data_IF_842192164525
#
_entry.id   IF_842192164525
#
_cell.length_a   1.000
_cell.length_b   1.000
_cell.length_c   1.000
_cell.angle_alpha   90.00
_cell.angle_beta   90.00
_cell.angle_gamma   90.00
#
_symmetry.space_group_name_H-M   'P 1'
#
loop_
_entity.id
_entity.type
_entity.pdbx_description
1 polymer ?
#
# COMPACT_ATOMS: atom_id res chain seq x y z
N UNK A 1 10.60 13.09 29.69
CA UNK A 1 10.89 11.99 30.82
C UNK A 1 11.99 12.29 30.96
N UNK A 2 13.52 12.94 29.76
CA UNK A 2 14.55 12.73 31.04
C UNK A 2 14.18 14.16 31.61
N UNK A 3 14.02 15.03 31.62
CA UNK A 3 13.81 16.20 32.34
C UNK A 3 12.86 16.27 33.53
N UNK A 4 11.92 15.39 33.83
CA UNK A 4 11.01 14.84 34.77
C UNK A 4 12.21 13.93 36.18
N UNK A 5 12.84 13.37 35.14
CA UNK A 5 14.03 12.29 35.96
C UNK A 5 15.27 13.02 37.00
N UNK A 6 16.22 14.58 36.00
CA UNK A 6 16.38 15.72 36.45
C UNK A 6 16.14 16.39 36.80
N UNK A 7 14.75 16.66 37.33
CA UNK A 7 13.89 17.72 38.33
C UNK A 7 14.23 16.87 39.48
N UNK A 8 13.65 15.33 39.95
CA UNK A 8 13.92 14.97 41.15
C UNK A 8 15.25 14.77 41.64
N UNK A 9 15.92 14.94 40.82
CA UNK A 9 17.74 15.04 41.82
C UNK A 9 18.49 16.22 41.70
N UNK A 10 17.75 17.07 41.10
CA UNK A 10 17.59 19.01 41.43
C UNK A 10 17.43 19.35 42.81
N UNK A 11 16.53 18.87 43.98
CA UNK A 11 16.22 19.25 44.84
C UNK A 11 17.46 20.06 45.75
N UNK A 12 17.05 21.22 45.59
CA UNK A 12 17.91 21.98 46.19
C UNK A 12 17.87 21.90 47.75
N UNK A 13 19.16 21.74 48.71
CA UNK A 13 19.37 22.46 49.93
C UNK A 13 17.89 21.24 50.88
N UNK A 14 18.84 20.28 51.59
CA UNK A 14 18.50 19.89 52.66
C UNK A 14 18.90 18.56 53.17
N UNK A 15 20.55 18.17 53.17
CA UNK A 15 20.93 17.02 53.97
C UNK A 15 20.33 16.41 54.72
N UNK A 16 19.15 15.37 53.78
CA UNK A 16 19.04 13.92 54.26
C UNK A 16 19.58 13.22 52.89
N UNK A 17 20.08 12.20 53.75
CA UNK A 17 20.75 11.31 52.66
C UNK A 17 19.71 10.87 52.33
N UNK A 18 19.05 10.76 50.98
CA UNK A 18 17.86 10.20 50.29
C UNK A 18 18.33 8.85 50.15
N UNK A 19 18.39 7.73 50.72
CA UNK A 19 18.34 6.49 50.54
C UNK A 19 17.76 6.43 49.10
N UNK A 20 18.57 5.84 48.17
CA UNK A 20 18.27 5.25 46.77
C UNK A 20 17.63 4.31 46.75
N UNK A 21 16.31 4.40 46.75
CA UNK A 21 15.60 3.03 46.54
C UNK A 21 16.01 2.11 45.46
N UNK A 22 16.84 1.44 45.66
CA UNK A 22 17.53 0.63 44.72
C UNK A 22 16.71 -0.31 43.92
N UNK A 23 15.86 -0.78 44.65
CA UNK A 23 14.78 -1.89 44.21
C UNK A 23 13.52 -1.01 43.32
N UNK A 24 13.26 0.53 43.51
CA UNK A 24 12.83 0.97 42.82
C UNK A 24 13.41 1.04 40.99
N UNK A 25 14.66 1.20 41.18
CA UNK A 25 15.05 1.52 40.05
C UNK A 25 15.12 0.41 39.18
N UNK A 26 15.21 -0.95 39.95
CA UNK A 26 15.55 -1.93 39.63
C UNK A 26 14.08 -2.57 39.01
N UNK A 27 13.11 -2.38 39.27
CA UNK A 27 11.73 -2.74 38.68
C UNK A 27 11.48 -2.10 37.46
N UNK A 28 11.38 -0.38 37.84
CA UNK A 28 11.63 0.22 36.56
C UNK A 28 12.45 0.03 35.62
N UNK A 29 13.53 -0.55 35.60
CA UNK A 29 14.56 -1.35 34.69
C UNK A 29 13.81 -2.57 33.65
N UNK A 30 13.59 -3.46 34.86
CA UNK A 30 12.22 -4.41 34.40
C UNK A 30 11.00 -4.41 33.57
N UNK A 31 10.32 -3.00 33.69
CA UNK A 31 9.54 -2.76 33.02
C UNK A 31 9.73 -2.00 31.80
N UNK A 32 10.69 -1.45 31.80
CA UNK A 32 11.14 -0.99 30.71
C UNK A 32 11.85 -2.65 29.55
N UNK A 33 12.31 -3.00 29.86
CA UNK A 33 12.94 -3.89 28.89
C UNK A 33 12.00 -4.74 28.93
N UNK A 34 10.73 -4.93 29.54
CA UNK A 34 10.00 -5.56 28.68
C UNK A 34 9.05 -4.63 27.65
N UNK A 35 8.95 -3.75 28.07
CA UNK A 35 8.47 -2.56 27.10
C UNK A 35 9.04 -2.68 25.65
N UNK A 36 10.62 -2.92 25.81
CA UNK A 36 11.38 -2.91 24.95
C UNK A 36 11.52 -3.90 24.21
N UNK A 37 11.04 -5.07 24.75
CA UNK A 37 11.07 -6.18 23.90
C UNK A 37 9.81 -6.56 23.59
N UNK A 38 8.25 -5.57 23.99
CA UNK A 38 7.83 -5.92 23.16
C UNK A 38 7.47 -4.52 22.20
N UNK A 39 8.25 -3.30 21.89
CA UNK A 39 8.34 -2.32 21.02
C UNK A 39 9.21 -3.46 19.72
N UNK A 40 10.04 -4.39 20.39
CA UNK A 40 10.85 -4.90 19.58
C UNK A 40 10.19 -5.94 18.42
N UNK A 41 9.17 -7.13 19.46
CA UNK A 41 8.30 -7.78 18.61
C UNK A 41 7.28 -7.50 17.83
N UNK A 42 6.96 -6.11 18.13
CA UNK A 42 5.86 -5.25 17.46
C UNK A 42 6.19 -5.00 15.95
N UNK A 43 7.78 -4.33 16.08
CA UNK A 43 8.27 -3.41 14.80
C UNK A 43 8.87 -5.02 14.23
N UNK A 44 9.30 -6.08 14.61
CA UNK A 44 9.31 -6.93 13.96
C UNK A 44 8.06 -7.54 12.84
N UNK A 45 7.14 -7.55 13.55
CA UNK A 45 5.66 -8.17 12.92
C UNK A 45 5.45 -7.43 11.93
N UNK A 46 5.68 -6.04 12.19
CA UNK A 46 5.20 -4.77 10.95
C UNK A 46 6.23 -4.79 10.11
N UNK A 47 7.43 -5.23 10.01
CA UNK A 47 8.50 -5.34 9.01
C UNK A 47 8.06 -6.55 8.27
N UNK A 48 7.65 -7.66 8.90
CA UNK A 48 7.30 -9.09 7.90
C UNK A 48 5.86 -9.06 7.26
N UNK A 49 4.94 -8.13 8.20
CA UNK A 49 3.63 -7.89 7.32
C UNK A 49 3.98 -6.72 6.45
N UNK A 50 4.52 -5.89 6.07
CA UNK A 50 5.20 -4.89 5.12
C UNK A 50 5.42 -5.24 4.09
N UNK A 51 6.39 -6.46 3.98
CA UNK A 51 7.22 -7.53 3.68
C UNK A 51 5.93 -8.33 2.54
N UNK A 52 4.79 -8.64 3.12
CA UNK A 52 4.04 -9.60 2.82
C UNK A 52 3.14 -8.60 1.69
N UNK A 53 2.66 -7.52 2.12
CA UNK A 53 2.08 -7.04 1.26
C UNK A 53 2.61 -6.33 0.04
N UNK A 54 4.18 -6.03 0.36
CA UNK A 54 4.89 -5.28 -0.77
C UNK A 54 4.89 -7.12 -2.18
N UNK A 55 5.01 -8.02 -1.82
CA UNK A 55 5.38 -9.01 -2.53
C UNK A 55 3.87 -9.65 -3.33
N UNK A 56 2.70 -9.49 -2.17
CA UNK A 56 1.27 -9.41 -3.00
C UNK A 56 0.94 -8.48 -4.07
N UNK A 57 1.43 -7.16 -3.59
CA UNK A 57 1.37 -5.83 -5.11
C UNK A 57 2.01 -6.37 -5.94
N UNK A 58 3.36 -6.87 -5.57
CA UNK A 58 3.83 -7.52 -7.03
C UNK A 58 3.26 -8.22 -7.65
N UNK A 59 2.84 -9.24 -7.59
CA UNK A 59 2.24 -10.46 -7.77
C UNK A 59 0.99 -9.88 -8.28
N UNK A 60 -0.01 -9.07 -7.79
CA UNK A 60 -1.32 -8.25 -8.39
C UNK A 60 -0.67 -7.30 -9.94
N UNK A 61 0.27 -6.65 -9.61
CA UNK A 61 0.86 -5.85 -10.92
C UNK A 61 1.26 -7.36 -11.88
N UNK A 62 1.88 -7.85 -11.69
CA UNK A 62 2.04 -8.92 -12.75
C UNK A 62 0.92 -9.97 -13.57
N UNK A 63 0.30 -9.78 -12.09
CA UNK A 63 -1.61 -10.33 -12.80
C UNK A 63 -2.25 -9.35 -14.06
N UNK A 64 -2.24 -8.52 -13.30
CA UNK A 64 -2.87 -7.21 -14.34
C UNK A 64 -1.97 -6.95 -15.95
N UNK A 65 -0.69 -7.20 -15.84
CA UNK A 65 -0.15 -7.27 -16.56
C UNK A 65 -0.15 -8.05 -17.72
N UNK A 66 -0.17 -9.36 -17.21
CA UNK A 66 -0.54 -10.72 -17.90
C UNK A 66 -2.35 -10.40 -18.72
N UNK A 67 -3.49 -10.04 -17.64
CA UNK A 67 -4.30 -9.71 -18.06
C UNK A 67 -4.65 -8.95 -19.11
N UNK A 68 -3.94 -7.78 -19.26
CA UNK A 68 -3.65 -6.35 -20.38
C UNK A 68 -3.57 -7.31 -21.82
N UNK A 69 -2.23 -8.31 -21.41
CA UNK A 69 -1.68 -8.76 -22.89
C UNK A 69 -2.54 -9.67 -23.35
N UNK A 70 -3.40 -10.42 -22.83
CA UNK A 70 -4.36 -11.55 -22.77
C UNK A 70 -5.63 -10.39 -23.56
N UNK A 71 -5.89 -9.20 -22.90
CA UNK A 71 -6.76 -8.74 -23.62
C UNK A 71 -6.85 -7.67 -25.14
N UNK A 72 -5.46 -7.52 -25.11
CA UNK A 72 -4.59 -7.10 -26.09
C UNK A 72 -4.53 -8.44 -27.60
N UNK A 73 -4.20 -9.48 -27.35
CA UNK A 73 -4.51 -10.59 -28.06
C UNK A 73 -5.61 -10.68 -28.30
N UNK A 74 -6.25 -11.04 -27.83
CA UNK A 74 -8.02 -10.98 -27.94
C UNK A 74 -8.44 -9.91 -29.32
N UNK A 75 -8.28 -8.88 -28.73
CA UNK A 75 -8.67 -7.50 -29.76
C UNK A 75 -7.61 -7.79 -31.07
N UNK A 76 -6.30 -8.21 -31.27
CA UNK A 76 -5.65 -8.76 -32.60
C UNK A 76 -6.87 -9.41 -33.11
N UNK A 77 -7.11 -11.00 -32.56
CA UNK A 77 -7.57 -12.11 -33.42
C UNK A 77 -9.42 -11.74 -33.44
N UNK A 78 -10.03 -10.84 -33.12
CA UNK A 78 -11.03 -10.16 -33.40
C UNK A 78 -11.33 -9.33 -34.46
N UNK A 79 -9.86 -8.11 -34.48
CA UNK A 79 -9.26 -7.73 -35.99
C UNK A 79 -9.38 -8.50 -36.55
N UNK A 80 -8.32 -9.62 -36.99
CA UNK A 80 -8.26 -11.09 -38.06
C UNK A 80 -9.54 -11.32 -38.15
N UNK A 81 -10.76 -11.45 -37.50
CA UNK A 81 -12.04 -12.52 -37.70
C UNK A 81 -12.82 -11.27 -38.46
N UNK A 82 -12.43 -9.82 -37.89
CA UNK A 82 -13.17 -9.21 -39.02
C UNK A 82 -12.60 -8.71 -40.07
N UNK A 83 -11.57 -9.40 -40.62
CA UNK A 83 -11.02 -9.02 -42.07
C UNK A 83 -10.97 -10.33 -42.63
N UNK A 84 -10.94 -11.41 -42.33
CA UNK A 84 -11.51 -12.85 -42.43
C UNK A 84 -12.81 -12.83 -43.03
N UNK A 85 -13.93 -12.12 -42.06
CA UNK A 85 -15.63 -12.20 -42.47
C UNK A 85 -15.70 -11.03 -43.69
N UNK A 86 -15.01 -9.85 -43.98
CA UNK A 86 -14.83 -8.99 -44.88
C UNK A 86 -14.47 -9.53 -46.09
N UNK A 87 -13.49 -10.22 -45.97
CA UNK A 87 -12.71 -11.45 -47.36
C UNK A 87 -13.55 -12.40 -47.64
N UNK A 88 -14.45 -13.28 -46.89
CA UNK A 88 -15.51 -14.19 -47.34
C UNK A 88 -16.86 -13.60 -47.90
N UNK A 89 -17.02 -12.53 -47.01
CA UNK A 89 -18.45 -11.74 -47.60
C UNK A 89 -18.56 -11.05 -48.62
N UNK A 90 -18.46 -11.26 -49.80
CA UNK A 90 -18.44 -10.61 -51.01
C UNK A 90 -18.91 -9.25 -51.21
N UNK A 91 -18.92 -8.08 -51.78
CA UNK A 91 -19.65 -6.64 -51.66
C UNK A 91 -20.51 -6.38 -50.41
N UNK A 92 -20.54 -6.08 -49.72
CA UNK A 92 -21.14 -5.20 -48.73
C UNK A 92 -21.76 -4.15 -48.78
N UNK A 93 -23.33 -4.16 -49.75
CA UNK A 93 -24.00 -3.15 -50.12
C UNK A 93 -24.28 -2.43 -48.73
N UNK A 94 -23.64 -0.79 -48.78
CA UNK A 94 -23.23 0.21 -48.26
C UNK A 94 -24.70 0.63 -48.04
N UNK A 95 -25.75 1.04 -47.40
CA UNK A 95 -26.56 2.10 -47.29
C UNK A 95 -25.67 3.04 -46.48
N UNK A 96 -25.56 3.90 -47.64
CA UNK A 96 -25.20 5.56 -47.36
C UNK A 96 -25.71 6.27 -46.55
N UNK A 97 -25.84 6.42 -45.28
CA UNK A 97 -26.42 8.00 -44.42
C UNK A 97 -25.74 8.57 -43.76
N UNK A 98 -25.49 9.57 -44.57
CA UNK A 98 -24.82 10.96 -44.34
C UNK A 98 -25.19 11.19 -42.49
N UNK A 99 -24.78 11.47 -41.43
CA UNK A 99 -25.31 11.98 -40.28
C UNK A 99 -24.37 13.20 -39.81
N UNK A 100 -23.83 14.08 -40.33
CA UNK A 100 -23.08 14.94 -39.58
C UNK A 100 -23.28 15.24 -38.02
N UNK A 101 -22.98 15.35 -36.89
CA UNK A 101 -22.72 15.41 -35.76
C UNK A 101 -21.97 15.05 -34.91
N UNK A 102 -20.67 16.64 -34.92
CA UNK A 102 -19.85 16.48 -33.87
C UNK A 102 -20.34 16.11 -32.04
N UNK A 103 -20.51 15.08 -31.99
CA UNK A 103 -20.34 14.37 -30.91
C UNK A 103 -19.18 13.48 -30.97
N UNK A 104 -17.58 13.82 -30.32
CA UNK A 104 -16.85 13.00 -29.65
C UNK A 104 -16.88 12.00 -28.94
N UNK A 105 -17.63 10.56 -29.73
CA UNK A 105 -17.78 9.80 -29.48
C UNK A 105 -16.39 9.22 -29.58
N UNK A 106 -15.69 8.83 -28.54
CA UNK A 106 -14.05 8.51 -28.47
C UNK A 106 -14.43 6.80 -29.21
N UNK A 107 -13.65 6.61 -29.96
CA UNK A 107 -13.55 5.70 -30.59
C UNK A 107 -13.73 3.79 -30.14
N UNK A 108 -13.71 4.10 -28.57
CA UNK A 108 -14.10 2.97 -27.72
C UNK A 108 -15.63 2.94 -28.07
N UNK A 109 -16.42 3.93 -28.06
CA UNK A 109 -17.69 3.98 -27.78
C UNK A 109 -18.83 3.46 -28.76
N UNK A 110 -18.22 3.65 -30.26
CA UNK A 110 -18.04 3.28 -31.26
C UNK A 110 -17.99 2.12 -31.02
N UNK A 111 -17.06 1.51 -31.02
CA UNK A 111 -16.48 0.05 -31.37
C UNK A 111 -17.38 -1.08 -30.46
N UNK A 112 -17.49 -0.42 -29.43
CA UNK A 112 -18.48 -0.85 -28.35
C UNK A 112 -20.01 -0.79 -29.29
N UNK A 113 -20.96 0.00 -29.61
CA UNK A 113 -21.73 0.07 -30.44
C UNK A 113 -21.93 -1.11 -31.42
N UNK A 114 -20.66 -1.09 -32.34
CA UNK A 114 -20.43 -2.14 -33.34
C UNK A 114 -20.30 -3.23 -32.63
N UNK A 115 -19.66 -4.01 -31.46
CA UNK A 115 -19.75 -4.93 -30.83
C UNK A 115 -21.43 -5.43 -30.57
N UNK A 116 -22.28 -4.66 -29.97
CA UNK A 116 -23.44 -4.83 -29.84
C UNK A 116 -24.43 -5.17 -31.23
N UNK A 117 -23.78 -4.72 -32.02
CA UNK A 117 -24.53 -5.20 -33.38
C UNK A 117 -24.36 -6.46 -33.61
N UNK A 118 -23.67 -7.25 -33.54
CA UNK A 118 -23.55 -8.92 -33.53
C UNK A 118 -24.41 -9.25 -32.85
N UNK A 119 -24.64 -8.82 -32.00
CA UNK A 119 -25.77 -9.82 -30.95
C UNK A 119 -27.32 -9.67 -31.16
N UNK A 120 -27.60 -8.59 -32.21
CA UNK A 120 -28.71 -8.09 -32.74
C UNK A 120 -29.41 -9.18 -33.32
N UNK A 121 -28.73 -10.31 -34.34
CA UNK A 121 -28.63 -11.31 -35.31
C UNK A 121 -29.11 -12.67 -34.18
N UNK A 122 -28.61 -13.09 -33.38
CA UNK A 122 -28.70 -13.95 -32.03
C UNK A 122 -29.88 -13.71 -31.17
N UNK A 123 -30.01 -12.53 -31.26
CA UNK A 123 -31.84 -12.30 -30.23
C UNK A 123 -32.84 -12.34 -31.62
N UNK A 124 -32.51 -12.40 -33.09
CA UNK A 124 -33.42 -12.76 -33.76
C UNK A 124 -34.01 -14.25 -33.79
N UNK A 125 -33.42 -14.76 -33.60
CA UNK A 125 -32.82 -16.35 -33.67
C UNK A 125 -33.17 -17.27 -32.24
N UNK A 126 -33.76 -16.49 -31.00
CA UNK A 126 -34.41 -17.18 -29.89
C UNK A 126 -35.22 -17.10 -29.77
N UNK A 127 -36.59 -17.80 -29.31
CA UNK A 127 -37.91 -18.11 -29.11
C UNK A 127 -37.79 -16.64 -27.58
N UNK A 128 -39.56 -16.34 -27.90
CA UNK A 128 -39.23 -15.11 -27.25
C UNK A 128 -39.67 -15.82 -25.61
N UNK A 129 -39.41 -16.94 -25.40
CA UNK A 129 -38.97 -17.62 -24.08
C UNK A 129 -37.67 -17.62 -23.29
N UNK A 130 -36.90 -17.86 -24.41
CA UNK A 130 -35.21 -17.72 -23.89
C UNK A 130 -34.91 -16.25 -24.02
N UNK A 131 -35.37 -15.31 -24.67
CA UNK A 131 -35.44 -13.81 -24.54
C UNK A 131 -35.83 -13.37 -23.17
N UNK A 132 -36.47 -13.65 -22.64
CA UNK A 132 -37.27 -13.73 -21.62
C UNK A 132 -36.36 -14.15 -20.44
N UNK A 133 -35.95 -15.03 -20.34
CA UNK A 133 -34.87 -16.00 -19.62
C UNK A 133 -33.73 -14.79 -19.25
N UNK A 134 -33.00 -14.85 -20.76
CA UNK A 134 -31.90 -14.00 -20.97
C UNK A 134 -32.11 -12.67 -20.25
N UNK A 135 -33.03 -11.88 -20.50
CA UNK A 135 -33.07 -10.70 -19.95
C UNK A 135 -33.07 -10.89 -18.34
N UNK A 136 -33.84 -11.15 -17.78
CA UNK A 136 -34.06 -12.12 -16.36
C UNK A 136 -32.38 -12.30 -15.92
N UNK A 137 -31.68 -12.91 -16.45
CA UNK A 137 -29.83 -13.36 -16.31
C UNK A 137 -29.58 -12.11 -16.21
N UNK A 138 -29.64 -11.53 -17.03
CA UNK A 138 -28.59 -10.00 -17.41
C UNK A 138 -29.22 -9.38 -16.08
N UNK A 139 -30.37 -8.85 -15.75
CA UNK A 139 -30.92 -8.02 -15.09
C UNK A 139 -30.01 -8.69 -13.58
N UNK A 140 -30.43 -9.96 -13.29
CA UNK A 140 -29.41 -10.36 -11.94
C UNK A 140 -28.45 -9.69 -11.92
N UNK A 141 -27.45 -10.39 -12.95
CA UNK A 141 -26.28 -10.33 -13.04
C UNK A 141 -25.61 -8.38 -12.73
N UNK A 142 -26.87 -8.13 -13.61
CA UNK A 142 -26.58 -6.21 -13.25
C UNK A 142 -27.10 -6.06 -12.04
N UNK A 143 -27.74 -6.26 -11.31
CA UNK A 143 -28.06 -6.32 -9.58
C UNK A 143 -26.80 -7.05 -8.75
N UNK A 144 -26.82 -7.97 -9.30
CA UNK A 144 -25.44 -8.43 -8.32
C UNK A 144 -24.09 -7.66 -8.29
N UNK A 145 -23.77 -7.12 -9.24
CA UNK A 145 -22.71 -6.18 -10.31
C UNK A 145 -23.16 -4.91 -9.15
N UNK A 146 -23.83 -4.30 -9.47
CA UNK A 146 -24.63 -2.91 -8.72
C UNK A 146 -24.07 -3.18 -7.29
N UNK A 147 -24.29 -4.43 -6.60
CA UNK A 147 -24.04 -4.92 -4.86
C UNK A 147 -22.78 -4.90 -4.86
N UNK A 148 -21.95 -5.41 -5.78
CA UNK A 148 -20.48 -5.72 -5.61
C UNK A 148 -19.53 -4.33 -5.62
N UNK A 149 -20.54 -3.34 -6.54
CA UNK A 149 -19.60 -2.38 -6.32
C UNK A 149 -19.91 -1.41 -5.25
N UNK A 150 -21.16 -1.19 -5.28
CA UNK A 150 -21.88 -0.51 -3.75
C UNK A 150 -20.76 -0.86 -2.62
N UNK A 151 -20.53 -2.20 -2.56
CA UNK A 151 -19.57 -2.56 -1.57
C UNK A 151 -18.18 -2.30 -1.17
N UNK A 152 -17.54 -2.20 -2.79
CA UNK A 152 -16.61 -1.79 -2.82
C UNK A 152 -16.02 -0.12 -3.08
N UNK A 153 -17.50 0.40 -3.24
CA UNK A 153 -17.61 2.03 -2.94
C UNK A 153 -17.38 2.35 -1.66
N UNK A 154 -17.77 1.79 -0.52
CA UNK A 154 -18.37 1.54 0.54
C UNK A 154 -16.56 1.46 1.31
N UNK A 155 -16.06 0.14 0.83
CA UNK A 155 -14.95 -0.27 1.58
C UNK A 155 -13.46 0.86 1.15
N UNK A 156 -14.02 1.70 -0.17
CA UNK A 156 -13.14 2.97 -0.80
C UNK A 156 -12.86 3.62 0.55
N UNK A 157 -14.38 4.40 0.77
CA UNK A 157 -14.49 5.31 1.51
C UNK A 157 -14.31 5.30 3.19
N UNK A 158 -14.24 4.06 3.47
CA UNK A 158 -13.50 4.05 5.09
C UNK A 158 -11.80 3.95 5.27
N UNK A 159 -11.31 3.38 3.28
CA UNK A 159 -9.95 3.38 3.41
C UNK A 159 -9.59 4.79 3.53
N UNK A 160 -10.60 5.88 2.92
CA UNK A 160 -9.70 7.36 2.42
C UNK A 160 -10.07 7.70 3.81
N UNK A 161 -11.24 7.44 4.78
CA UNK A 161 -11.41 8.03 6.13
C UNK A 161 -10.00 6.99 6.94
N UNK A 162 -9.39 6.11 6.62
CA UNK A 162 -8.61 5.95 7.59
C UNK A 162 -7.00 6.65 7.02
N UNK A 163 -6.91 7.01 5.97
CA UNK A 163 -5.52 7.15 5.28
C UNK A 163 -5.83 8.79 5.81
N UNK A 164 -6.68 9.53 5.97
CA UNK A 164 -6.93 11.05 6.30
C UNK A 164 -6.75 11.29 7.81
N UNK A 165 -6.71 10.25 9.19
CA UNK A 165 -6.66 9.72 10.03
C UNK A 165 -5.09 9.94 10.32
N UNK A 166 -4.69 8.86 9.55
CA UNK A 166 -2.86 8.98 9.32
C UNK A 166 -2.47 10.16 8.64
N UNK A 167 -2.91 10.64 7.68
CA UNK A 167 -2.37 11.92 7.30
C UNK A 167 -2.54 13.16 8.26
N UNK A 168 -3.12 13.51 9.59
CA UNK A 168 -3.26 14.50 10.22
C UNK A 168 -2.64 13.66 11.52
N UNK A 169 -2.37 12.77 11.91
CA UNK A 169 -1.32 12.15 12.37
C UNK A 169 0.02 12.50 12.20
N UNK A 170 0.46 12.19 11.12
CA UNK A 170 1.86 12.68 10.75
C UNK A 170 1.89 13.80 10.93
N UNK A 171 0.85 15.08 10.22
CA UNK A 171 1.00 16.46 10.14
C UNK A 171 0.98 17.14 11.80
N UNK A 172 0.42 16.45 13.03
CA UNK A 172 1.06 16.95 14.24
C UNK A 172 2.28 16.53 14.67
N UNK A 173 2.64 14.84 14.33
CA UNK A 173 3.99 14.78 14.59
C UNK A 173 5.11 15.66 13.71
N UNK A 174 5.16 15.95 12.69
CA UNK A 174 5.95 17.14 12.10
C UNK A 174 5.92 18.68 12.48
N UNK A 175 4.63 18.76 13.28
CA UNK A 175 4.20 20.08 13.87
C UNK A 175 4.83 20.09 15.40
N UNK A 176 4.42 19.32 15.74
CA UNK A 176 5.54 18.80 17.36
C UNK A 176 7.20 18.70 17.06
N UNK A 177 7.58 17.93 16.01
CA UNK A 177 8.82 17.81 16.08
C UNK A 177 9.66 19.53 15.47
N UNK A 178 8.42 19.96 14.71
CA UNK A 178 9.11 21.22 14.47
C UNK A 178 8.81 22.41 15.68
N UNK A 179 8.21 22.42 16.69
CA UNK A 179 8.21 22.93 17.55
C UNK A 179 9.50 22.72 18.41
N UNK A 180 9.81 21.43 18.47
CA UNK A 180 10.56 21.18 19.52
C UNK A 180 12.23 21.89 19.23
N UNK A 181 12.35 21.65 17.73
CA UNK A 181 13.30 21.65 16.92
C UNK A 181 13.77 23.44 17.50
N UNK A 182 12.31 24.60 17.03
CA UNK A 182 12.57 25.78 17.26
C UNK A 182 12.98 26.31 18.90
N UNK A 183 12.36 25.02 19.68
CA UNK A 183 12.47 25.84 21.07
C UNK A 183 13.72 25.10 21.50
N UNK A 184 14.48 23.75 21.43
CA UNK A 184 15.83 24.05 21.19
C UNK A 184 16.85 24.77 20.17
N UNK A 185 16.29 25.32 19.35
CA UNK A 185 17.47 26.26 18.92
C UNK A 185 16.82 27.91 19.46
N UNK A 186 15.82 28.25 20.30
CA UNK A 186 15.88 29.31 20.70
C UNK A 186 16.53 28.96 22.83
N UNK A 187 16.67 27.98 22.84
CA UNK A 187 17.58 27.36 24.04
C UNK A 187 18.64 27.32 24.04
N UNK A 188 19.17 27.21 22.84
CA UNK A 188 20.75 27.36 22.43
C UNK A 188 21.08 28.80 22.09
N UNK A 189 20.20 29.72 21.63
CA UNK A 189 20.16 30.81 21.27
C UNK A 189 20.41 32.07 22.32
N UNK A 190 20.17 31.43 23.24
CA UNK A 190 20.01 32.05 24.69
C UNK A 190 21.46 31.80 25.39
N UNK A 191 22.29 30.67 25.51
CA UNK A 191 24.02 30.13 25.80
C UNK A 191 24.44 30.08 24.78
N UNK A 192 25.10 31.62 24.43
CA UNK A 192 26.33 31.65 23.36
C UNK A 192 27.64 30.56 23.75
N UNK A 193 27.80 30.66 25.18
CA UNK A 193 28.87 29.68 25.18
C UNK A 193 28.68 28.28 25.15
N UNK A 194 27.61 27.62 24.72
CA UNK A 194 27.56 26.56 24.22
C UNK A 194 26.96 25.99 23.28
N UNK A 195 26.80 27.34 22.40
CA UNK A 195 26.86 26.90 21.02
C UNK A 195 28.79 27.00 20.85
N UNK A 196 29.35 28.20 21.33
CA UNK A 196 30.71 28.33 20.70
C UNK A 196 31.75 27.46 21.40
N UNK A 197 31.55 26.41 22.36
CA UNK A 197 32.18 25.25 22.85
C UNK A 197 31.66 24.14 21.78
N UNK A 198 30.45 24.06 21.15
CA UNK A 198 30.15 23.36 20.41
C UNK A 198 30.84 23.02 19.26
N UNK A 199 30.58 24.30 18.97
CA UNK A 199 31.57 24.82 17.02
C UNK A 199 32.91 24.31 17.45
N UNK A 200 33.66 25.05 18.40
CA UNK A 200 35.19 24.28 18.89
C UNK A 200 34.95 22.76 18.48
N UNK A 201 34.71 21.77 19.43
CA UNK A 201 34.42 20.57 19.49
C UNK A 201 34.48 19.70 18.21
N UNK A 202 33.72 20.45 17.27
CA UNK A 202 33.17 20.16 15.72
C UNK A 202 34.46 20.41 15.02
N UNK A 203 34.97 22.16 15.38
CA UNK A 203 35.92 22.08 14.74
C UNK A 203 37.24 21.42 15.11
N UNK A 204 37.17 20.75 16.12
CA UNK A 204 38.47 19.52 16.97
C UNK A 204 38.13 18.45 16.40
N UNK A 205 36.83 18.12 16.03
CA UNK A 205 36.77 16.60 14.95
C UNK A 205 36.95 16.65 14.00
N UNK A 206 36.65 17.62 13.42
CA UNK A 206 36.77 17.62 11.89
C UNK A 206 38.99 17.53 11.36
N UNK A 207 39.60 17.87 12.77
CA UNK A 207 40.99 18.27 12.47
C UNK A 207 41.62 16.62 13.39
N UNK A 208 40.84 15.89 14.16
CA UNK A 208 41.15 15.04 15.06
C UNK A 208 40.84 13.64 14.00
N UNK A 209 39.90 13.64 13.43
CA UNK A 209 39.44 12.38 12.24
C UNK A 209 39.95 13.18 11.22
N UNK A 210 41.24 12.07 10.41
CA UNK A 210 41.14 12.27 8.57
C UNK A 210 40.40 11.72 8.20
N UNK A 211 39.74 12.66 7.41
CA UNK A 211 38.16 12.27 6.72
C UNK A 211 38.81 11.83 5.01
N UNK A 212 39.87 11.19 4.93
CA UNK A 212 40.84 10.14 4.01
C UNK A 212 40.69 9.00 4.70
N UNK A 213 38.85 8.31 5.10
CA UNK A 213 38.59 7.28 4.34
C UNK A 213 38.59 7.10 3.08
N UNK A 214 39.23 7.22 2.65
CA UNK A 214 38.84 6.24 0.90
C UNK A 214 38.92 5.14 1.27
N UNK A 215 37.17 5.08 1.49
CA UNK A 215 36.41 4.01 1.35
C UNK A 215 36.77 2.92 0.16
N UNK A 216 37.73 1.70 -0.03
CA UNK A 216 37.74 1.53 -1.64
C UNK A 216 36.21 1.42 -1.42
N UNK A 217 35.89 1.84 -2.74
CA UNK A 217 35.06 1.04 -3.51
C UNK A 217 34.81 -0.28 -4.28
N UNK A 218 34.65 -1.19 -3.22
CA UNK A 218 34.72 -2.29 -3.30
C UNK A 218 33.55 -2.28 -4.29
N UNK A 219 33.16 -3.61 -4.56
CA UNK A 219 31.96 -3.87 -5.74
C UNK A 219 30.85 -3.87 -4.75
N UNK A 220 30.22 -2.74 -5.20
CA UNK A 220 28.66 -2.87 -4.46
C UNK A 220 28.64 -4.48 -4.26
N UNK A 221 27.64 -5.24 -3.25
CA UNK A 221 27.06 -6.24 -2.95
C UNK A 221 25.61 -6.14 -3.52
N UNK A 222 25.01 -4.77 -3.51
CA UNK A 222 23.90 -4.29 -4.40
C UNK A 222 24.69 -3.92 -6.17
N UNK A 223 24.85 -5.08 -6.56
CA UNK A 223 24.95 -4.81 -8.23
C UNK A 223 24.57 -3.84 -9.03
N UNK A 224 25.20 -3.04 -9.78
CA UNK A 224 24.76 -2.10 -10.79
C UNK A 224 23.41 -3.22 -11.72
N UNK A 225 22.66 -3.21 -11.60
CA UNK A 225 21.62 -3.09 -12.93
C UNK A 225 21.74 -2.42 -13.69
N UNK A 226 22.93 -3.04 -14.46
CA UNK A 226 23.26 -2.58 -15.84
C UNK A 226 22.04 -2.38 -16.40
N UNK A 227 20.92 -1.75 -17.17
CA UNK A 227 20.29 -1.91 -17.98
C UNK A 227 20.78 -2.01 -19.29
N UNK A 228 20.12 -3.38 -19.57
CA UNK A 228 20.80 -3.86 -21.18
C UNK A 228 21.29 -5.23 -21.08
N UNK A 229 21.38 -6.10 -21.05
CA UNK A 229 21.30 -7.15 -22.22
C UNK A 229 20.12 -7.99 -22.20
N UNK A 230 19.21 -8.22 -23.12
CA UNK A 230 18.26 -9.32 -23.35
C UNK A 230 19.01 -10.54 -23.38
N UNK A 231 18.76 -11.36 -22.44
CA UNK A 231 18.75 -12.59 -21.54
C UNK A 231 17.84 -13.18 -21.80
N UNK A 232 17.26 -14.20 -23.07
CA UNK A 232 16.56 -14.81 -23.52
C UNK A 232 17.35 -16.44 -23.15
N UNK A 233 16.72 -16.88 -21.77
CA UNK A 233 17.58 -17.85 -21.65
C UNK A 233 15.87 -18.53 -20.72
N UNK A 234 15.50 -19.30 -21.72
CA UNK A 234 14.43 -20.11 -21.02
C UNK A 234 14.62 -20.93 -19.85
N UNK A 235 14.23 -20.56 -18.75
CA UNK A 235 13.60 -20.85 -17.58
C UNK A 235 12.82 -22.33 -17.79
N UNK A 236 13.67 -23.13 -17.42
CA UNK A 236 13.03 -24.63 -17.34
C UNK A 236 12.76 -24.94 -16.00
N UNK A 237 11.37 -24.38 -15.81
CA UNK A 237 10.93 -24.93 -14.43
C UNK A 237 11.37 -26.26 -14.30
N UNK A 238 11.53 -26.63 -12.94
CA UNK A 238 11.97 -27.78 -12.30
C UNK A 238 10.37 -28.60 -11.92
N UNK A 239 10.11 -29.52 -12.75
CA UNK A 239 9.27 -30.29 -13.03
C UNK A 239 8.90 -30.67 -11.45
N UNK A 240 7.45 -30.44 -10.66
CA UNK A 240 6.60 -31.85 -9.94
C UNK A 240 7.22 -31.69 -8.43
N UNK A 241 7.06 -30.59 -7.74
CA UNK A 241 6.68 -30.58 -6.31
C UNK A 241 5.83 -30.87 -5.77
N UNK A 242 4.79 -32.11 -5.43
CA UNK A 242 3.78 -32.03 -5.32
C UNK A 242 3.16 -31.38 -3.92
N UNK A 243 2.77 -30.24 -3.72
CA UNK A 243 2.00 -29.66 -3.11
C UNK A 243 1.30 -30.21 -2.14
N UNK A 244 1.69 -30.95 -0.48
CA UNK A 244 0.92 -31.31 0.49
C UNK A 244 -0.32 -30.35 0.47
N UNK A 245 -1.81 -30.15 0.69
CA UNK A 245 -2.55 -29.38 1.02
C UNK A 245 -2.94 -28.71 2.36
N UNK A 246 -2.13 -27.77 2.35
CA UNK A 246 -1.87 -26.67 3.76
C UNK A 246 -3.31 -26.58 4.32
N UNK A 247 -3.51 -27.76 5.20
CA UNK A 247 -4.53 -27.13 6.26
C UNK A 247 -4.81 -25.87 6.67
N UNK A 248 -5.76 -25.55 6.33
CA UNK A 248 -6.10 -24.04 6.80
C UNK A 248 -6.94 -24.22 8.15
N UNK A 249 -5.92 -23.77 8.86
CA UNK A 249 -6.23 -23.90 10.52
C UNK A 249 -7.14 -22.59 10.16
N UNK A 250 -8.70 -22.90 10.88
CA UNK A 250 -9.76 -21.75 10.39
C UNK A 250 -9.22 -21.13 12.15
N UNK A 251 -8.46 -19.93 12.20
CA UNK A 251 -8.07 -18.95 12.93
C UNK A 251 -9.85 -18.37 13.79
N UNK A 252 -9.97 -18.94 14.71
CA UNK A 252 -11.50 -18.78 15.19
C UNK A 252 -11.43 -17.17 15.55
N UNK A 253 -12.84 -16.17 15.07
CA UNK A 253 -12.73 -14.99 15.41
C UNK A 253 -12.46 -14.60 16.71
N UNK A 254 -11.54 -13.78 16.99
CA UNK A 254 -11.45 -13.00 18.17
C UNK A 254 -12.57 -12.32 18.70
N UNK A 255 -13.41 -12.90 19.44
CA UNK A 255 -14.53 -12.24 20.25
C UNK A 255 -14.04 -11.50 21.22
N UNK A 256 -14.29 -10.01 21.14
CA UNK A 256 -13.50 -9.41 22.62
C UNK A 256 -14.58 -8.64 23.31
N UNK A 257 -14.35 -9.43 24.95
CA UNK A 257 -14.96 -9.21 25.78
C UNK A 257 -16.01 -8.17 25.59
N UNK A 258 -17.37 -8.35 26.31
CA UNK A 258 -18.61 -7.37 26.37
C UNK A 258 -18.22 -6.72 27.49
N UNK A 259 -17.85 -5.40 27.76
CA UNK A 259 -17.90 -4.61 28.42
C UNK A 259 -19.47 -4.09 28.98
N UNK A 260 -19.74 -4.92 30.34
CA UNK A 260 -21.19 -4.45 30.79
C UNK A 260 -20.85 -3.10 31.19
N UNK A 261 -21.03 -2.31 30.67
CA UNK A 261 -21.14 -0.52 31.09
C UNK A 261 -22.36 -0.89 32.15
N UNK A 262 -22.57 -0.29 33.30
CA UNK A 262 -23.22 0.11 33.81
C UNK A 262 -23.58 1.50 34.07
N UNK A 263 -24.94 1.06 33.51
CA UNK A 263 -25.71 3.00 33.37
C UNK A 263 -26.15 3.39 34.85
N UNK A 264 -25.33 4.72 35.45
CA UNK A 264 -25.76 5.09 36.67
C UNK A 264 -26.87 6.07 35.56
N UNK A 265 -28.31 5.91 36.41
CA UNK A 265 -29.19 6.51 36.42
C UNK A 265 -28.88 8.05 36.94
N UNK A 266 -29.03 9.26 36.06
CA UNK A 266 -29.29 10.39 36.65
C UNK A 266 -30.65 10.89 37.69
#
# INVERSE_FOLDING_TARGET
ELDFVQSQFSGDGGGKAVSFDLQAVEKMMKHLEVDRQELGSRCERLVAEKKELSDAKDDLEAELYKAKRELDDAKRQLQHQGLDQRLRGGPEVLPQEEVGGDDEATLESLEVLQQMSGTQRQAAAMTKLQLARALRCSQDELASEQLRSEKLARRLRKDRERLQILEDTADRQRQEITFIRKKTQTKMAGRPEVVAERTKMLHYLEHTLPVNREIPLGPSPFGEVTEGQGIDHPLALPEGVEGHPLSRSISAPNRLPKMRGRFVPI
#
